data_IF_254248641270
#
_entry.id   IF_254248641270
#
_cell.length_a   1.000
_cell.length_b   1.000
_cell.length_c   1.000
_cell.angle_alpha   90.00
_cell.angle_beta   90.00
_cell.angle_gamma   90.00
#
_symmetry.space_group_name_H-M   'P 1'
#
loop_
_entity.id
_entity.type
_entity.pdbx_description
1 polymer ?
#
# COMPACT_ATOMS: atom_id res chain seq x y z
N UNK A 1 4.36 15.09 7.61
CA UNK A 1 3.28 14.36 8.31
C UNK A 1 2.58 14.70 6.89
N UNK A 2 2.29 13.67 6.10
CA UNK A 2 1.54 13.58 4.63
C UNK A 2 0.66 13.47 4.60
N UNK A 3 -0.82 14.69 4.22
CA UNK A 3 -1.88 14.58 3.92
C UNK A 3 -2.41 14.37 2.99
N UNK A 4 -2.47 12.69 2.53
CA UNK A 4 -3.11 12.81 1.47
C UNK A 4 -4.50 12.57 1.39
N UNK A 5 -4.91 13.09 0.11
CA UNK A 5 -6.89 12.62 -0.10
C UNK A 5 -7.14 11.30 -0.40
N UNK A 6 -7.77 11.18 0.06
CA UNK A 6 -8.25 9.74 0.05
C UNK A 6 -8.93 9.56 -1.15
N UNK A 7 -8.57 7.99 -2.32
CA UNK A 7 -9.32 8.03 -3.26
C UNK A 7 -10.65 7.79 -3.39
N UNK A 8 -11.64 8.09 -3.99
CA UNK A 8 -13.28 8.16 -3.46
C UNK A 8 -13.45 6.51 -3.17
N UNK A 9 -14.01 5.90 -2.22
CA UNK A 9 -14.52 4.60 -1.62
C UNK A 9 -15.62 4.56 -1.35
N UNK A 10 -16.49 4.81 -2.57
CA UNK A 10 -18.14 4.27 -2.04
C UNK A 10 -19.10 2.69 -2.19
N UNK A 11 -17.60 1.38 -2.46
CA UNK A 11 -18.17 0.34 -2.84
C UNK A 11 -17.62 -0.75 -2.40
N UNK A 12 -16.56 -0.73 -2.06
CA UNK A 12 -16.10 -1.91 -1.26
C UNK A 12 -15.77 -1.44 0.41
N UNK A 13 -16.02 -1.97 2.13
CA UNK A 13 -15.31 -2.13 3.22
C UNK A 13 -14.08 -2.45 3.02
N UNK A 14 -12.64 -1.73 3.88
CA UNK A 14 -11.69 -1.88 3.32
C UNK A 14 -11.43 -3.35 4.98
N UNK A 15 -12.45 -4.45 4.55
CA UNK A 15 -12.30 -4.96 6.08
C UNK A 15 -11.17 -5.79 6.82
N UNK A 16 -9.92 -5.94 6.04
CA UNK A 16 -8.70 -6.49 6.35
C UNK A 16 -8.00 -5.50 7.23
N UNK A 17 -8.21 -4.60 6.81
CA UNK A 17 -7.03 -3.17 6.39
C UNK A 17 -7.77 -2.63 7.91
N UNK A 18 -8.72 -2.34 7.87
CA UNK A 18 -9.61 -2.01 9.03
C UNK A 18 -8.99 -3.08 10.07
N UNK A 19 -9.47 -4.40 9.97
CA UNK A 19 -8.89 -5.49 11.24
C UNK A 19 -7.58 -5.18 11.48
N UNK A 20 -6.80 -5.22 10.55
CA UNK A 20 -5.09 -5.15 10.99
C UNK A 20 -4.80 -4.07 11.83
N UNK A 21 -5.72 -2.64 11.73
CA UNK A 21 -5.21 -1.41 12.29
C UNK A 21 -5.72 -1.64 13.50
N UNK A 22 -7.20 -2.45 13.96
CA UNK A 22 -7.43 -2.47 15.20
C UNK A 22 -6.74 -3.52 15.99
N UNK A 23 -6.39 -4.81 15.36
CA UNK A 23 -5.68 -5.81 16.15
C UNK A 23 -4.22 -5.42 16.01
N UNK A 24 -3.65 -4.51 15.35
CA UNK A 24 -2.21 -3.76 15.94
C UNK A 24 -2.31 -2.93 17.32
N UNK A 25 -3.24 -1.90 17.07
CA UNK A 25 -3.84 -1.49 18.23
C UNK A 25 -4.51 -2.46 19.20
N UNK A 26 -4.75 -3.30 19.55
CA UNK A 26 -5.03 -4.21 20.78
C UNK A 26 -3.49 -4.42 21.14
N UNK A 27 -2.78 -4.76 20.29
CA UNK A 27 -1.40 -5.36 20.96
C UNK A 27 -0.75 -4.26 21.33
N UNK A 28 -0.87 -3.20 21.54
CA UNK A 28 -0.36 -1.68 22.16
C UNK A 28 -0.65 -2.14 24.01
N UNK A 29 -1.81 -2.95 23.72
CA UNK A 29 -2.22 -2.97 25.50
C UNK A 29 -1.68 -4.06 26.06
N UNK A 30 -0.42 -5.18 25.24
CA UNK A 30 -0.13 -5.99 25.58
C UNK A 30 0.98 -6.25 26.11
N UNK A 31 1.18 -6.62 27.63
CA UNK A 31 2.69 -6.91 28.36
C UNK A 31 3.51 -6.99 27.56
N UNK A 32 5.20 -6.60 27.38
CA UNK A 32 6.09 -6.84 27.15
C UNK A 32 5.99 -7.71 25.76
N UNK A 33 5.65 -6.03 24.77
CA UNK A 33 5.67 -6.46 23.09
C UNK A 33 7.35 -7.14 22.84
N UNK A 34 8.25 -6.81 23.26
CA UNK A 34 9.95 -7.03 23.46
C UNK A 34 9.50 -8.80 23.25
N UNK A 35 8.26 -9.61 23.97
CA UNK A 35 8.33 -11.12 23.90
C UNK A 35 7.93 -11.85 22.84
N UNK A 36 7.35 -10.72 21.69
CA UNK A 36 6.90 -11.14 20.50
C UNK A 36 7.72 -10.48 19.60
N UNK A 37 8.80 -9.81 19.52
CA UNK A 37 10.24 -9.22 18.65
C UNK A 37 10.54 -10.48 18.08
N UNK A 38 10.86 -10.36 16.86
CA UNK A 38 11.70 -11.02 16.11
C UNK A 38 13.34 -10.63 16.41
N UNK A 39 13.74 -11.77 16.74
CA UNK A 39 15.60 -11.36 17.08
C UNK A 39 16.05 -12.79 16.21
N UNK A 40 17.05 -12.06 15.21
CA UNK A 40 18.17 -13.01 14.64
C UNK A 40 18.35 -14.31 14.97
N UNK A 41 19.28 -13.52 16.64
CA UNK A 41 19.90 -14.95 16.94
C UNK A 41 19.11 -16.01 17.79
N UNK A 42 17.88 -15.23 18.11
CA UNK A 42 16.99 -16.23 18.75
C UNK A 42 16.56 -17.40 18.32
N UNK A 43 15.81 -16.96 16.94
CA UNK A 43 14.85 -18.06 16.68
C UNK A 43 14.44 -17.77 15.25
N UNK A 44 14.43 -18.96 14.16
CA UNK A 44 13.31 -18.26 13.04
C UNK A 44 11.43 -19.05 13.17
N UNK A 45 10.98 -18.87 14.33
CA UNK A 45 9.88 -19.75 14.33
C UNK A 45 9.06 -18.48 14.45
N UNK A 46 7.90 -18.56 15.32
CA UNK A 46 6.55 -17.73 15.05
C UNK A 46 7.06 -16.24 15.68
N UNK A 47 8.23 -16.31 15.71
CA UNK A 47 8.23 -14.62 15.75
C UNK A 47 8.60 -13.90 14.41
N UNK A 48 8.90 -14.47 13.58
CA UNK A 48 8.90 -14.28 11.90
C UNK A 48 7.57 -13.69 11.94
N UNK A 49 6.68 -13.94 12.36
CA UNK A 49 5.15 -13.77 11.46
C UNK A 49 4.40 -13.06 13.32
N UNK A 50 4.93 -13.46 14.20
CA UNK A 50 4.34 -12.32 15.16
C UNK A 50 4.63 -10.96 15.42
N UNK A 51 5.91 -10.93 15.28
CA UNK A 51 6.66 -9.50 15.14
C UNK A 51 6.09 -8.78 14.57
N UNK A 52 5.07 -8.71 12.85
CA UNK A 52 4.43 -7.92 12.22
C UNK A 52 3.59 -7.43 12.60
N UNK A 53 2.53 -7.91 13.99
CA UNK A 53 1.53 -7.32 14.02
C UNK A 53 1.87 -6.55 15.41
N UNK A 54 2.78 -6.22 16.08
CA UNK A 54 3.33 -5.33 17.08
C UNK A 54 4.10 -4.36 16.68
N UNK A 55 3.70 -3.14 17.63
CA UNK A 55 4.93 -1.97 17.37
C UNK A 55 5.45 -1.46 18.54
N UNK A 56 6.31 -1.15 18.22
CA UNK A 56 7.60 -0.68 19.53
C UNK A 56 7.18 0.64 20.35
N UNK A 57 6.25 1.66 19.64
CA UNK A 57 5.38 2.76 20.28
C UNK A 57 4.38 3.14 19.72
N UNK A 58 3.55 4.00 20.36
CA UNK A 58 2.24 4.22 20.25
C UNK A 58 2.11 5.74 18.66
N UNK A 59 3.83 6.02 18.57
CA UNK A 59 3.94 6.87 17.72
C UNK A 59 3.94 5.68 16.37
N UNK A 60 4.58 4.81 16.83
CA UNK A 60 5.22 4.50 15.64
C UNK A 60 3.84 3.75 14.89
N UNK A 61 2.94 3.06 15.87
CA UNK A 61 1.60 2.74 15.42
C UNK A 61 0.52 3.55 14.42
N UNK A 62 0.58 4.76 15.63
CA UNK A 62 -0.46 5.89 14.64
C UNK A 62 0.41 6.01 13.22
N UNK A 63 1.81 6.13 13.11
CA UNK A 63 2.11 6.48 11.45
C UNK A 63 1.73 5.04 10.68
N UNK A 64 2.11 3.73 11.35
CA UNK A 64 2.07 2.82 10.51
C UNK A 64 0.28 2.50 10.21
N UNK A 65 -0.78 2.87 11.17
CA UNK A 65 -2.21 3.13 11.21
C UNK A 65 -2.56 4.46 9.85
N UNK A 66 -2.20 5.16 9.78
CA UNK A 66 -2.44 6.26 8.93
C UNK A 66 -2.08 5.60 7.51
N UNK A 67 -0.56 5.05 7.24
CA UNK A 67 -0.48 4.55 6.20
C UNK A 67 -1.15 3.34 5.65
N UNK A 68 -1.77 2.27 6.64
CA UNK A 68 -2.40 1.27 6.22
C UNK A 68 -4.16 1.81 6.22
N UNK A 69 -4.27 3.00 6.71
CA UNK A 69 -5.52 3.38 6.20
C UNK A 69 -5.37 4.49 4.81
N UNK A 70 -4.57 4.84 4.50
CA UNK A 70 -4.53 5.78 3.25
C UNK A 70 -3.96 4.59 1.80
N UNK A 71 -3.42 4.04 1.94
CA UNK A 71 -2.54 2.80 0.83
C UNK A 71 -3.57 1.53 1.41
N UNK A 72 -3.36 0.74 2.08
CA UNK A 72 -3.65 -0.60 2.01
C UNK A 72 -5.27 -0.54 1.52
N UNK A 73 -6.28 0.29 1.80
CA UNK A 73 -7.74 0.05 1.37
C UNK A 73 -7.95 -0.03 -0.40
N UNK A 74 -6.67 0.84 -1.10
CA UNK A 74 -6.43 0.51 -2.02
C UNK A 74 -6.44 -0.96 -3.15
N UNK A 75 -5.06 -1.27 -2.09
CA UNK A 75 -4.60 -2.64 -2.41
C UNK A 75 -5.35 -3.41 -2.05
N UNK A 76 -6.14 -3.36 -0.73
CA UNK A 76 -7.34 -4.89 -0.72
C UNK A 76 -8.16 -4.45 -1.70
N UNK A 77 -8.91 -3.23 -1.76
CA UNK A 77 -10.02 -3.31 -3.02
C UNK A 77 -9.67 -3.75 -3.95
N UNK A 78 -8.22 -4.08 -4.26
CA UNK A 78 -7.59 -4.01 -6.11
C UNK A 78 -7.19 -5.73 -6.20
N UNK A 79 -7.10 -6.50 -5.23
CA UNK A 79 -6.01 -7.62 -4.70
C UNK A 79 -7.40 -8.48 -4.35
N UNK A 80 -8.18 -8.07 -3.67
CA UNK A 80 -9.23 -9.20 -2.89
C UNK A 80 -8.94 -9.53 -1.93
N UNK A 81 -9.83 -9.27 -0.84
CA UNK A 81 -9.22 -9.77 1.13
C UNK A 81 -8.13 -11.04 1.06
N UNK A 82 -8.66 -11.80 0.32
CA UNK A 82 -7.64 -13.23 0.45
C UNK A 82 -6.35 -12.88 0.30
N UNK A 83 -6.05 -12.58 -0.78
CA UNK A 83 -4.51 -12.24 -1.17
C UNK A 83 -4.43 -10.99 -0.58
N UNK A 84 -4.73 -9.85 -0.44
CA UNK A 84 -4.57 -8.88 0.64
C UNK A 84 -4.07 -9.36 1.83
N UNK A 85 -4.64 -10.71 2.70
CA UNK A 85 -4.74 -11.10 3.88
C UNK A 85 -2.61 -11.83 3.61
N UNK A 86 -2.85 -12.56 2.54
CA UNK A 86 -1.15 -13.43 1.84
C UNK A 86 -0.34 -12.23 2.13
N UNK A 87 -0.62 -11.13 1.10
CA UNK A 87 0.54 -10.47 0.68
C UNK A 87 0.58 -9.44 1.94
N UNK A 88 0.08 -9.15 3.10
CA UNK A 88 0.31 -9.01 4.28
C UNK A 88 1.52 -9.53 5.29
N UNK A 89 0.88 -11.28 5.43
CA UNK A 89 1.46 -11.70 6.10
C UNK A 89 3.13 -11.82 5.26
N UNK A 90 3.65 -11.86 3.60
CA UNK A 90 4.24 -12.12 3.26
C UNK A 90 5.55 -10.96 3.24
N UNK A 91 4.90 -9.83 3.08
CA UNK A 91 6.12 -8.90 3.35
C UNK A 91 6.17 -8.64 4.49
N UNK A 92 5.79 -9.14 5.45
CA UNK A 92 6.65 -8.80 7.01
C UNK A 92 7.09 -10.16 7.14
N UNK A 93 7.19 -11.04 6.98
CA UNK A 93 8.43 -12.10 6.42
C UNK A 93 9.42 -12.11 5.75
N UNK A 94 8.96 -11.39 5.03
CA UNK A 94 10.40 -11.20 4.09
C UNK A 94 11.03 -10.04 4.61
N UNK A 95 10.22 -9.05 4.87
CA UNK A 95 11.29 -8.02 5.78
C UNK A 95 12.20 -8.49 7.17
N UNK A 96 11.07 -9.40 7.84
CA UNK A 96 11.83 -10.01 9.08
C UNK A 96 13.03 -10.97 8.10
N UNK A 97 13.09 -11.72 7.25
CA UNK A 97 14.24 -12.52 6.71
C UNK A 97 15.00 -11.88 5.92
N UNK A 98 15.03 -10.39 5.10
CA UNK A 98 15.68 -9.64 4.67
C UNK A 98 16.53 -9.02 5.89
N UNK A 99 15.91 -8.74 7.34
CA UNK A 99 16.46 -7.92 8.25
C UNK A 99 17.91 -9.01 8.85
N UNK A 100 17.08 -10.23 9.15
CA UNK A 100 17.82 -11.55 9.48
C UNK A 100 19.19 -11.82 8.30
N UNK A 101 19.18 -11.92 6.91
CA UNK A 101 20.17 -12.47 6.23
C UNK A 101 21.38 -10.88 6.33
N UNK A 102 20.89 -10.16 6.51
CA UNK A 102 21.80 -8.86 7.00
C UNK A 102 22.60 -9.11 8.34
N UNK A 103 21.72 -9.19 8.75
CA UNK A 103 22.02 -9.34 10.40
C UNK A 103 21.96 -10.48 11.42
N UNK A 104 22.46 -11.32 10.73
CA UNK A 104 22.71 -12.99 11.21
C UNK A 104 22.72 -12.92 12.74
N UNK A 105 23.72 -12.37 13.43
CA UNK A 105 24.36 -12.30 14.53
C UNK A 105 23.42 -11.38 15.75
N UNK A 106 22.59 -10.38 15.01
CA UNK A 106 21.85 -9.39 15.81
C UNK A 106 21.02 -10.35 17.07
N UNK A 107 21.21 -9.36 18.02
CA UNK A 107 20.57 -9.65 19.04
C UNK A 107 19.44 -8.30 19.48
N UNK A 108 19.73 -8.09 18.52
CA UNK A 108 18.40 -6.73 18.25
C UNK A 108 16.97 -7.07 18.09
N UNK A 109 16.03 -7.20 18.74
CA UNK A 109 14.90 -7.66 18.61
C UNK A 109 14.19 -6.56 17.46
N UNK A 110 13.32 -6.98 16.29
CA UNK A 110 12.79 -5.95 15.55
C UNK A 110 11.33 -6.25 15.49
N UNK A 111 10.41 -5.57 15.50
CA UNK A 111 8.90 -5.27 15.47
C UNK A 111 8.61 -4.81 14.36
N UNK A 112 7.23 -4.44 14.21
CA UNK A 112 6.62 -3.71 13.55
C UNK A 112 5.99 -3.63 12.04
N UNK A 113 4.48 -3.01 12.00
CA UNK A 113 4.16 -3.79 10.77
C UNK A 113 4.99 -2.78 9.30
N UNK A 114 6.03 -1.45 10.00
CA UNK A 114 6.85 -1.27 8.99
C UNK A 114 7.37 -1.73 7.32
N UNK A 115 7.55 -3.14 7.81
CA UNK A 115 8.23 -3.49 6.53
C UNK A 115 6.63 -3.85 5.27
N UNK A 116 5.78 -4.16 6.00
CA UNK A 116 4.79 -4.77 5.61
C UNK A 116 4.03 -3.33 4.40
N UNK A 117 4.15 -2.36 5.01
CA UNK A 117 3.67 -1.26 4.48
C UNK A 117 4.81 -0.63 3.72
N UNK A 118 5.80 -1.18 3.49
CA UNK A 118 6.85 -0.63 2.65
C UNK A 118 6.52 -1.63 1.24
N UNK A 119 5.94 -2.90 1.41
CA UNK A 119 5.40 -3.68 0.49
C UNK A 119 4.19 -3.31 -0.54
N UNK A 120 3.41 -2.76 0.49
CA UNK A 120 1.61 -2.46 -0.16
C UNK A 120 2.35 -0.93 -1.24
N UNK A 121 2.96 -0.30 0.10
CA UNK A 121 3.66 1.12 -0.47
C UNK A 121 4.32 0.92 -2.37
N UNK A 122 5.03 -0.44 -2.51
CA UNK A 122 5.31 -0.52 -3.93
C UNK A 122 4.62 -1.57 -4.56
N UNK A 123 3.55 -1.96 -4.23
CA UNK A 123 2.00 -1.98 -4.92
C UNK A 123 1.20 -1.13 -5.21
N UNK A 124 1.61 0.02 -4.29
CA UNK A 124 0.65 1.01 -5.05
C UNK A 124 0.79 2.19 -6.07
N UNK A 125 2.56 2.54 -5.68
CA UNK A 125 3.07 2.69 -6.59
C UNK A 125 2.89 2.07 -8.23
N UNK A 126 2.73 1.29 -8.61
CA UNK A 126 2.84 0.31 -9.78
C UNK A 126 1.10 0.94 -10.42
N UNK A 127 0.57 0.47 -9.69
CA UNK A 127 -1.30 0.47 -9.47
C UNK A 127 -1.48 1.91 -9.76
N UNK A 128 -1.04 3.03 -8.77
CA UNK A 128 -1.88 3.85 -8.97
C UNK A 128 -0.55 5.61 -9.49
N UNK A 129 0.31 5.52 -10.09
CA UNK A 129 1.45 6.02 -10.79
C UNK A 129 0.96 7.68 -10.72
N UNK A 130 -0.11 7.76 -11.26
CA UNK A 130 -0.58 9.55 -11.73
C UNK A 130 -1.75 10.17 -10.39
N UNK A 131 -2.24 9.07 -9.23
CA UNK A 131 -3.09 9.66 -8.14
C UNK A 131 -2.24 10.61 -7.41
N UNK A 132 -2.63 12.00 -6.94
CA UNK A 132 -2.00 13.09 -6.57
C UNK A 132 -2.19 13.05 -5.11
N UNK A 133 -1.05 13.36 -4.37
CA UNK A 133 -0.77 13.85 -3.07
C UNK A 133 -0.32 15.02 -2.73
N UNK A 134 -1.02 15.08 -1.50
CA UNK A 134 -0.28 16.81 -0.53
C UNK A 134 1.12 16.17 0.13
N UNK A 135 2.28 16.79 0.04
CA UNK A 135 3.64 16.56 0.71
C UNK A 135 3.01 17.56 1.64
N UNK A 136 3.89 17.13 2.72
CA UNK A 136 3.55 18.19 4.13
C UNK A 136 5.01 17.89 4.42
N UNK A 137 5.80 19.33 4.30
CA UNK A 137 7.34 19.58 5.12
C UNK A 137 6.85 20.28 6.53
N UNK A 138 7.95 20.37 7.41
CA UNK A 138 7.92 21.04 8.64
C UNK A 138 7.52 22.48 8.28
N UNK A 139 7.81 23.17 7.40
CA UNK A 139 7.25 24.58 7.09
C UNK A 139 6.77 24.99 5.62
N UNK A 140 6.40 24.04 4.81
CA UNK A 140 6.22 24.03 3.80
C UNK A 140 5.32 23.02 2.88
N UNK A 141 3.64 22.82 2.36
CA UNK A 141 3.30 21.82 2.29
C UNK A 141 2.50 22.28 0.43
N UNK A 142 3.39 21.28 -0.14
CA UNK A 142 3.22 20.98 -1.07
C UNK A 142 2.22 20.15 -2.00
N UNK A 143 0.93 20.83 -2.47
CA UNK A 143 -0.16 20.48 -3.29
C UNK A 143 -0.07 19.36 -4.40
N UNK A 144 -0.98 18.46 -4.99
CA UNK A 144 -1.21 18.35 -6.36
C UNK A 144 0.04 17.32 -6.66
N UNK A 145 1.01 16.59 -5.82
CA UNK A 145 2.39 16.33 -6.40
C UNK A 145 1.88 14.70 -6.60
N UNK A 146 2.23 14.18 -7.71
CA UNK A 146 1.67 12.94 -8.07
C UNK A 146 2.79 12.02 -7.40
N UNK A 147 1.77 10.67 -7.06
CA UNK A 147 2.37 10.30 -5.77
C UNK A 147 3.52 8.94 -5.92
N UNK A 148 3.76 8.79 -7.39
CA UNK A 148 5.45 8.51 -7.80
C UNK A 148 6.19 9.09 -7.27
N UNK A 149 6.64 10.90 -7.46
CA UNK A 149 7.05 11.35 -7.02
C UNK A 149 7.15 11.35 -5.00
N UNK A 150 6.08 11.44 -4.61
CA UNK A 150 6.35 11.53 -3.35
C UNK A 150 7.13 10.51 -2.43
N UNK A 151 6.42 9.09 -3.39
CA UNK A 151 6.91 7.55 -2.79
C UNK A 151 7.99 7.11 -3.06
N UNK A 152 8.44 7.74 -4.37
CA UNK A 152 10.26 8.03 -4.75
C UNK A 152 10.77 8.58 -3.91
N UNK A 153 10.77 9.79 -3.58
CA UNK A 153 11.07 10.84 -2.40
C UNK A 153 11.11 10.18 -1.32
N UNK A 154 10.03 9.36 -0.76
CA UNK A 154 10.28 8.85 0.22
C UNK A 154 11.10 7.56 0.42
N UNK A 155 11.30 6.86 -0.47
CA UNK A 155 12.24 5.66 -0.87
C UNK A 155 13.76 6.13 -0.27
N UNK A 156 13.85 7.30 -1.66
CA UNK A 156 15.30 7.53 -1.30
C UNK A 156 15.85 8.09 0.13
N UNK A 157 14.63 8.77 0.92
CA UNK A 157 15.23 9.04 2.02
C UNK A 157 14.91 8.21 3.00
N UNK A 158 14.62 6.58 2.99
CA UNK A 158 15.22 5.42 4.04
C UNK A 158 16.19 5.00 3.28
N UNK A 159 16.22 5.43 1.81
CA UNK A 159 17.41 4.28 1.44
C UNK A 159 18.76 5.43 2.20
N UNK A 160 18.61 6.52 1.96
CA UNK A 160 19.77 7.43 2.46
C UNK A 160 20.05 7.15 3.81
N UNK A 161 19.08 6.95 4.56
CA UNK A 161 19.10 6.27 6.22
C UNK A 161 19.74 5.13 6.23
N UNK A 162 19.39 4.01 5.53
CA UNK A 162 20.45 2.34 5.58
C UNK A 162 21.63 2.75 5.18
N UNK A 163 21.99 3.68 4.36
CA UNK A 163 23.52 3.93 3.79
C UNK A 163 24.01 4.63 4.75
N UNK A 164 23.61 5.83 5.61
CA UNK A 164 24.20 6.29 6.67
C UNK A 164 24.26 5.98 8.07
N UNK A 165 23.67 4.45 8.41
CA UNK A 165 23.42 3.90 9.14
C UNK A 165 24.32 2.70 8.94
N UNK A 166 24.71 2.43 7.77
CA UNK A 166 25.61 1.24 7.46
C UNK A 166 26.82 1.58 7.89
N UNK A 167 27.53 3.21 8.00
CA UNK A 167 28.48 3.51 8.78
C UNK A 167 28.80 3.23 10.43
N UNK A 168 27.56 3.42 11.22
CA UNK A 168 27.35 3.54 12.35
C UNK A 168 26.95 1.77 12.67
N UNK A 169 27.15 1.48 13.85
CA UNK A 169 27.24 0.32 14.65
C UNK A 169 25.22 0.35 15.06
N UNK A 170 24.61 1.09 14.15
CA UNK A 170 23.18 1.07 14.28
C UNK A 170 22.58 0.05 13.57
N UNK A 171 21.47 -1.36 13.56
CA UNK A 171 21.36 -1.79 12.73
C UNK A 171 19.74 -1.36 12.50
N UNK A 172 20.06 -1.54 11.26
CA UNK A 172 18.58 -0.98 9.81
C UNK A 172 17.86 -1.75 10.03
N UNK A 173 16.61 -1.23 10.39
CA UNK A 173 14.93 -2.28 9.89
C UNK A 173 14.89 -0.93 8.02
N UNK A 174 15.58 -0.19 8.17
CA UNK A 174 15.43 0.31 6.68
C UNK A 174 15.69 -0.65 5.43
N UNK A 175 16.71 -1.80 5.66
CA UNK A 175 17.06 -2.63 4.48
C UNK A 175 16.15 -3.70 4.12
N UNK A 176 15.02 -3.92 5.05
CA UNK A 176 14.08 -4.64 4.79
C UNK A 176 12.92 -4.12 4.00
N UNK A 177 12.63 -2.90 4.87
CA UNK A 177 11.86 -1.83 3.80
C UNK A 177 12.04 -1.35 2.38
N UNK A 178 12.95 -1.37 1.77
CA UNK A 178 13.69 -1.02 0.41
C UNK A 178 13.30 -2.22 -0.35
N UNK A 179 13.81 -4.04 0.42
CA UNK A 179 13.68 -5.08 -0.25
C UNK A 179 12.12 -5.25 -0.29
N UNK A 180 11.40 -4.85 0.30
CA UNK A 180 10.04 -5.58 0.63
C UNK A 180 9.03 -4.56 -0.10
N UNK A 181 9.45 -3.19 -0.70
CA UNK A 181 9.07 -1.90 -1.51
C UNK A 181 9.27 -2.43 -2.85
N UNK A 182 10.67 -3.32 -3.40
CA UNK A 182 10.77 -3.14 -4.62
C UNK A 182 10.02 -4.71 -5.31
N UNK A 183 9.64 -5.73 -3.98
CA UNK A 183 9.38 -6.81 -4.41
C UNK A 183 7.37 -6.54 -4.31
N UNK A 184 7.07 -5.72 -3.71
CA UNK A 184 5.65 -5.11 -4.10
C UNK A 184 5.43 -4.43 -5.44
N UNK A 185 6.35 -3.83 -5.68
CA UNK A 185 6.55 -3.24 -7.58
C UNK A 185 6.67 -4.41 -8.13
N UNK A 186 7.34 -5.76 -7.96
CA UNK A 186 7.14 -6.58 -8.92
C UNK A 186 6.23 -7.24 -8.55
N UNK A 187 5.13 -7.55 -7.25
CA UNK A 187 4.09 -8.12 -7.59
C UNK A 187 3.23 -7.37 -8.26
N UNK A 188 2.89 -6.28 -8.11
CA UNK A 188 2.07 -5.41 -8.79
C UNK A 188 2.12 -5.37 -10.74
N UNK A 189 3.71 -5.49 -10.78
CA UNK A 189 3.83 -5.75 -12.49
C UNK A 189 3.41 -7.39 -12.83
N UNK A 190 3.46 -8.50 -11.66
CA UNK A 190 3.28 -9.28 -12.48
C UNK A 190 1.25 -9.42 -12.29
N UNK A 191 0.54 -8.69 -11.53
CA UNK A 191 -0.60 -9.32 -11.59
C UNK A 191 -1.53 -7.98 -12.60
N UNK A 192 -0.51 -6.96 -13.45
CA UNK A 192 -0.76 -6.15 -14.57
C UNK A 192 -0.84 -7.00 -15.34
N UNK A 193 0.52 -7.78 -15.46
CA UNK A 193 0.80 -9.05 -16.92
C UNK A 193 0.08 -10.04 -16.99
N UNK A 194 -0.54 -10.63 -16.01
CA UNK A 194 -1.28 -11.50 -15.87
C UNK A 194 -3.10 -11.39 -15.98
N UNK A 195 -3.14 -10.34 -16.16
CA UNK A 195 -4.69 -9.45 -16.52
C UNK A 195 -5.55 -10.07 -15.36
N UNK A 196 -4.94 -10.19 -13.86
CA UNK A 196 -5.34 -10.39 -12.97
C UNK A 196 -6.18 -9.44 -12.71
N UNK A 197 -6.71 -8.07 -12.75
CA UNK A 197 -7.76 -7.33 -12.84
C UNK A 197 -8.91 -7.41 -14.00
N UNK A 198 -8.02 -7.60 -14.84
CA UNK A 198 -9.28 -8.20 -15.97
C UNK A 198 -10.40 -9.21 -15.40
N UNK A 199 -9.64 -10.31 -15.12
CA UNK A 199 -10.56 -11.37 -14.76
C UNK A 199 -11.47 -10.74 -13.22
N UNK A 200 -11.31 -9.81 -12.33
CA UNK A 200 -12.07 -8.98 -11.56
C UNK A 200 -13.09 -8.39 -12.43
N UNK A 201 -12.54 -7.70 -13.99
CA UNK A 201 -13.72 -6.62 -14.92
C UNK A 201 -14.70 -8.28 -15.31
N UNK A 202 -14.15 -9.18 -15.56
CA UNK A 202 -15.11 -10.17 -16.23
C UNK A 202 -16.29 -10.38 -15.47
N UNK A 203 -15.87 -10.99 -14.05
CA UNK A 203 -17.06 -11.09 -13.36
C UNK A 203 -18.11 -9.98 -13.02
N UNK A 204 -18.09 -9.20 -14.07
CA UNK A 204 -19.05 -7.41 -13.29
C UNK A 204 -19.71 -7.12 -14.95
N UNK A 205 -19.10 -8.37 -15.41
CA UNK A 205 -19.98 -8.37 -17.19
C UNK A 205 -21.22 -9.43 -16.46
N UNK A 206 -22.29 -8.72 -16.18
CA UNK A 206 -23.53 -8.80 -16.51
C UNK A 206 -24.70 -8.51 -15.79
N UNK A 207 -24.75 -7.29 -15.54
CA UNK A 207 -26.14 -6.73 -15.45
C UNK A 207 -26.37 -4.79 -16.04
N UNK A 208 -27.48 -5.05 -16.87
CA UNK A 208 -28.22 -4.45 -17.46
C UNK A 208 -27.72 -2.87 -17.67
N UNK A 209 -27.21 -2.56 -18.71
CA UNK A 209 -27.08 -1.42 -19.49
C UNK A 209 -28.71 -1.25 -20.62
N UNK A 210 -29.40 -0.31 -20.44
CA UNK A 210 -30.24 -0.29 -21.17
C UNK A 210 -30.96 1.61 -21.15
N UNK A 211 -30.09 2.54 -21.89
CA UNK A 211 -30.26 4.13 -22.00
C UNK A 211 -29.70 4.57 -21.32
N UNK A 212 -28.10 4.36 -20.74
CA UNK A 212 -27.37 5.18 -19.53
C UNK A 212 -26.52 6.15 -20.75
N UNK A 213 -26.17 7.46 -19.71
CA UNK A 213 -25.51 8.34 -20.75
C UNK A 213 -24.13 8.35 -19.45
N UNK A 214 -23.37 8.66 -20.06
CA UNK A 214 -22.16 9.33 -19.05
C UNK A 214 -21.57 10.37 -19.74
N UNK A 215 -21.26 11.37 -18.53
CA UNK A 215 -20.35 12.32 -18.74
C UNK A 215 -19.00 12.61 -18.93
N UNK A 216 -18.62 13.26 -19.60
CA UNK A 216 -16.93 13.38 -19.80
C UNK A 216 -16.66 13.86 -18.78
N UNK A 217 -15.45 13.19 -17.96
CA UNK A 217 -15.02 14.12 -16.68
C UNK A 217 -14.39 15.36 -17.09
N UNK A 218 -14.08 15.64 -18.14
CA UNK A 218 -12.95 16.71 -18.63
C UNK A 218 -13.72 17.98 -19.00
N UNK A 219 -14.86 17.37 -20.15
CA UNK A 219 -15.30 18.78 -20.71
C UNK A 219 -17.15 18.71 -20.46
N UNK A 220 -17.66 17.75 -19.59
CA UNK A 220 -19.31 17.57 -19.48
C UNK A 220 -19.62 17.16 -20.54
N UNK A 221 -19.41 16.67 -21.67
CA UNK A 221 -20.17 15.89 -22.65
C UNK A 221 -20.92 15.26 -22.80
N UNK A 222 -21.98 14.89 -22.78
CA UNK A 222 -22.75 13.38 -23.05
C UNK A 222 -22.40 11.88 -23.53
N UNK A 223 -21.92 11.10 -23.55
CA UNK A 223 -21.61 9.94 -24.34
C UNK A 223 -22.50 9.06 -24.37
N UNK A 224 -23.22 7.96 -25.04
CA UNK A 224 -24.52 6.93 -24.81
C UNK A 224 -23.64 5.82 -24.20
N UNK A 225 -23.87 5.23 -23.27
CA UNK A 225 -23.08 3.85 -22.24
C UNK A 225 -23.46 2.63 -22.71
N UNK A 226 -22.37 1.87 -23.53
CA UNK A 226 -23.52 0.24 -24.34
C UNK A 226 -22.85 -0.84 -23.21
N UNK A 227 -21.72 -0.11 -22.51
CA UNK A 227 -21.31 -1.58 -21.38
C UNK A 227 -20.54 -0.24 -20.23
N UNK A 228 -20.34 -1.31 -19.74
CA UNK A 228 -19.09 -0.72 -18.50
C UNK A 228 -17.21 -0.74 -19.44
N UNK A 229 -16.80 0.24 -18.84
CA UNK A 229 -15.17 0.02 -19.44
C UNK A 229 -14.47 1.74 -19.98
N UNK A 230 -14.26 1.22 -20.64
CA UNK A 230 -13.28 3.02 -21.34
C UNK A 230 -14.30 3.31 -22.35
N UNK A 231 -14.07 4.47 -22.44
CA UNK A 231 -14.53 5.73 -23.00
C UNK A 231 -13.62 6.63 -23.36
N UNK A 232 -13.86 6.87 -24.93
CA UNK A 232 -13.19 8.21 -25.81
C UNK A 232 -14.10 9.53 -25.57
N UNK A 233 -13.88 10.44 -25.19
CA UNK A 233 -14.67 11.42 -25.46
C UNK A 233 -14.30 12.27 -27.04
N UNK A 234 -14.79 12.26 -28.17
CA UNK A 234 -14.29 13.15 -29.51
C UNK A 234 -13.91 14.39 -29.12
N UNK A 235 -14.30 15.28 -27.73
CA UNK A 235 -14.84 16.77 -28.02
C UNK A 235 -13.73 17.27 -27.60
N UNK A 236 -12.98 16.53 -26.38
CA UNK A 236 -11.83 16.96 -25.77
C UNK A 236 -10.23 15.76 -25.64
N UNK A 237 -10.62 14.87 -26.57
CA UNK A 237 -10.06 14.06 -27.16
C UNK A 237 -9.72 12.73 -25.45
N UNK A 238 -9.98 12.79 -24.52
CA UNK A 238 -9.76 12.06 -23.16
C UNK A 238 -10.21 10.84 -23.48
N UNK A 239 -9.42 10.18 -23.01
CA UNK A 239 -10.18 8.52 -22.49
C UNK A 239 -10.36 8.88 -20.93
N UNK A 240 -11.60 7.99 -20.95
CA UNK A 240 -11.86 7.77 -19.49
C UNK A 240 -12.47 6.30 -19.06
N UNK A 241 -12.50 5.91 -17.96
CA UNK A 241 -13.14 4.63 -17.82
C UNK A 241 -14.54 5.05 -16.67
N UNK A 242 -15.29 4.39 -17.31
CA UNK A 242 -16.68 4.31 -16.22
C UNK A 242 -17.14 3.10 -15.68
N UNK A 243 -17.28 2.91 -14.23
CA UNK A 243 -17.78 1.69 -13.83
C UNK A 243 -19.01 1.84 -12.83
N UNK A 244 -19.24 0.82 -13.16
CA UNK A 244 -20.73 0.10 -12.20
C UNK A 244 -21.32 0.86 -11.02
N UNK A 245 -20.67 1.96 -10.85
CA UNK A 245 -20.35 2.90 -9.33
C UNK A 245 -20.64 3.86 -9.79
N UNK A 246 -20.84 4.44 -10.74
CA UNK A 246 -20.41 5.75 -11.58
C UNK A 246 -19.06 6.32 -11.61
N UNK A 247 -18.34 6.03 -11.33
CA UNK A 247 -17.00 6.54 -11.41
C UNK A 247 -16.42 6.72 -12.34
N UNK A 248 -15.75 7.80 -12.96
CA UNK A 248 -15.00 8.17 -13.86
C UNK A 248 -13.37 8.44 -13.68
N UNK A 249 -12.74 7.85 -14.31
CA UNK A 249 -11.41 7.36 -14.32
C UNK A 249 -10.46 7.85 -15.16
N UNK A 250 -9.88 9.11 -15.61
CA UNK A 250 -9.02 9.66 -16.15
C UNK A 250 -7.96 8.57 -16.40
#
# INVERSE_FOLDING_TARGET
MFIFEKANQNYRKPLLTLMFIFLTMLTLFFDHPESYAFTPKKELGFSLVSSIFFNSSLTEWFSNAVYLYMFADNIEDVVGHFYFFILFIFFGILANLTYFLFHINSIVPVIGTSGVISGILGMYFVFFPNVKSTMVFEKTTIHDVPIFISLSVWILIQSYFYIAESNNEVRSVYGGQVVTFLTGMGFAQIFIRYQFLDRLEHNLRLSTFINKTVLCPSCNKPIPAKKYGRFHCSACNTNFFFDRHGKKFL
#
